data_IF_532053463696
#
_entry.id   IF_532053463696
#
_cell.length_a   1.000
_cell.length_b   1.000
_cell.length_c   1.000
_cell.angle_alpha   90.00
_cell.angle_beta   90.00
_cell.angle_gamma   90.00
#
_symmetry.space_group_name_H-M   'P 1'
#
loop_
_entity.id
_entity.type
_entity.pdbx_description
1 polymer ?
#
# COMPACT_ATOMS: atom_id res chain seq x y z
N UNK A 1 0.06 17.84 -9.99
CA UNK A 1 -0.36 16.49 -10.09
C UNK A 1 0.57 15.02 -10.10
N UNK A 2 1.53 15.33 -10.21
CA UNK A 2 2.52 14.20 -9.78
C UNK A 2 3.29 14.35 -8.44
N UNK A 3 2.95 14.71 -7.72
CA UNK A 3 2.97 15.11 -6.00
C UNK A 3 1.99 14.29 -5.46
N UNK A 4 0.40 14.55 -5.89
CA UNK A 4 -0.90 14.35 -5.05
C UNK A 4 -0.62 12.98 -5.33
N UNK A 5 -0.26 12.37 -6.44
CA UNK A 5 -0.36 10.86 -6.89
C UNK A 5 0.94 10.32 -6.00
N UNK A 6 1.91 10.85 -5.83
CA UNK A 6 2.87 10.29 -4.83
C UNK A 6 2.25 10.32 -3.15
N UNK A 7 1.91 11.52 -2.92
CA UNK A 7 1.21 11.26 -1.59
C UNK A 7 0.18 9.88 -1.62
N UNK A 8 -0.67 9.92 -2.49
CA UNK A 8 -1.77 8.67 -2.51
C UNK A 8 -1.21 8.10 -2.49
N UNK A 9 -0.24 7.05 -3.32
CA UNK A 9 0.78 6.19 -2.84
C UNK A 9 1.30 5.65 -1.34
N UNK A 10 2.02 6.96 -1.03
CA UNK A 10 2.42 6.61 0.40
C UNK A 10 1.50 6.69 1.09
N UNK A 11 -0.27 7.42 1.26
CA UNK A 11 -0.90 6.68 1.72
C UNK A 11 -1.52 5.51 2.08
N UNK A 12 -1.44 4.44 0.50
CA UNK A 12 -1.69 3.04 0.52
C UNK A 12 -0.98 2.16 1.22
N UNK A 13 0.81 2.58 1.03
CA UNK A 13 1.63 2.07 1.97
C UNK A 13 1.52 1.88 2.94
N UNK A 14 1.35 3.08 3.46
CA UNK A 14 0.55 3.37 5.28
C UNK A 14 -0.52 2.02 5.76
N UNK A 15 -1.03 2.22 4.65
CA UNK A 15 -2.69 1.42 4.71
C UNK A 15 -2.11 -0.18 5.11
N UNK A 16 -0.96 -0.38 4.03
CA UNK A 16 -0.81 -1.78 3.57
C UNK A 16 0.59 -2.04 5.14
N UNK A 17 0.59 -1.29 5.39
CA UNK A 17 1.94 -1.55 7.04
C UNK A 17 0.66 -1.32 8.24
N UNK A 18 -0.29 -0.93 8.10
CA UNK A 18 -1.53 -0.97 9.09
C UNK A 18 -1.77 -2.50 9.02
N UNK A 19 -2.36 -3.03 7.79
CA UNK A 19 -3.21 -3.99 7.81
C UNK A 19 -2.08 -5.10 8.17
N UNK A 20 -0.58 -5.29 7.72
CA UNK A 20 0.32 -5.90 8.27
C UNK A 20 0.94 -5.97 9.76
N UNK A 21 0.33 -5.16 10.61
CA UNK A 21 0.29 -4.99 11.93
C UNK A 21 -0.89 -5.70 12.36
N UNK A 22 -1.81 -5.91 12.29
CA UNK A 22 -3.02 -6.20 12.31
C UNK A 22 -2.66 -7.52 12.49
N UNK A 23 -2.53 -8.22 10.92
CA UNK A 23 -1.97 -9.57 10.76
C UNK A 23 -1.51 -10.20 11.58
N UNK A 24 -0.27 -9.74 12.20
CA UNK A 24 0.59 -10.27 13.14
C UNK A 24 0.09 -10.09 14.35
N UNK A 25 -0.44 -9.00 14.90
CA UNK A 25 -1.32 -9.12 15.92
C UNK A 25 -2.44 -10.10 16.40
N UNK A 26 -3.43 -10.56 15.13
CA UNK A 26 -4.91 -10.79 15.50
C UNK A 26 -4.40 -12.52 15.39
N UNK A 27 -3.49 -13.32 15.32
CA UNK A 27 -3.32 -14.53 15.83
C UNK A 27 -3.05 -14.75 17.71
N UNK A 28 -2.78 -13.74 18.24
CA UNK A 28 -2.32 -13.57 19.65
C UNK A 28 -4.14 -13.09 20.47
N UNK A 29 -4.99 -12.49 18.98
CA UNK A 29 -6.25 -11.81 20.39
C UNK A 29 -7.33 -13.07 19.29
N UNK A 30 -7.52 -14.30 18.55
CA UNK A 30 -8.83 -15.11 18.26
C UNK A 30 -8.38 -16.20 17.65
N UNK A 31 -8.84 -17.19 18.31
CA UNK A 31 -8.05 -18.78 18.01
C UNK A 31 -8.63 -19.46 17.19
N UNK A 32 -9.68 -19.20 16.67
CA UNK A 32 -10.51 -20.20 15.19
C UNK A 32 -10.81 -19.47 14.49
N UNK A 33 -10.42 -18.63 13.94
CA UNK A 33 -10.67 -18.02 12.36
C UNK A 33 -9.84 -17.52 11.41
N UNK A 34 -8.42 -17.72 12.03
CA UNK A 34 -7.20 -17.00 11.98
C UNK A 34 -7.00 -17.08 10.43
N UNK A 35 -6.58 -18.25 9.89
CA UNK A 35 -5.75 -18.52 9.17
C UNK A 35 -6.77 -18.19 7.84
N UNK A 36 -7.89 -18.49 7.41
CA UNK A 36 -8.29 -17.63 6.18
C UNK A 36 -8.16 -15.89 6.37
N UNK A 37 -8.77 -15.33 7.51
CA UNK A 37 -8.43 -13.88 7.59
C UNK A 37 -6.88 -13.74 7.25
N UNK A 38 -5.99 -14.17 7.11
CA UNK A 38 -4.34 -13.88 7.43
C UNK A 38 -4.36 -14.03 5.38
N UNK A 39 -5.04 -15.24 5.63
CA UNK A 39 -4.28 -15.66 3.84
C UNK A 39 -5.08 -14.48 2.80
N UNK A 40 -6.54 -13.74 3.28
CA UNK A 40 -7.26 -12.74 2.62
C UNK A 40 -6.39 -11.31 2.78
N UNK A 41 -5.81 -11.15 4.24
CA UNK A 41 -5.15 -9.88 4.54
C UNK A 41 -3.92 -10.33 3.73
N UNK A 42 -3.46 -11.05 3.72
CA UNK A 42 -1.92 -11.19 2.85
C UNK A 42 -1.91 -10.75 1.51
N UNK A 43 -2.87 -11.67 0.67
CA UNK A 43 -3.09 -10.81 -1.02
C UNK A 43 -3.74 -9.46 -0.61
N UNK A 44 -4.33 -9.27 0.09
CA UNK A 44 -4.57 -7.53 0.40
C UNK A 44 -4.04 -6.51 0.00
N UNK A 45 -2.84 -6.78 1.35
CA UNK A 45 -1.53 -6.55 2.00
C UNK A 45 -0.40 -6.17 -0.06
N UNK A 46 -0.43 -7.58 -0.63
CA UNK A 46 0.60 -7.39 -1.61
C UNK A 46 -0.32 -6.32 -2.60
N UNK A 47 -1.59 -6.48 -2.75
CA UNK A 47 -2.47 -5.75 -3.76
C UNK A 47 -2.10 -3.81 -3.26
N UNK A 48 -1.97 -4.06 -1.96
CA UNK A 48 -1.91 -2.50 -1.51
C UNK A 48 -0.53 -2.19 -2.32
N UNK A 49 0.49 -2.77 -1.47
CA UNK A 49 2.00 -2.12 -2.01
C UNK A 49 2.46 -2.23 -3.61
N UNK A 50 2.13 -2.83 -4.21
CA UNK A 50 2.00 -3.17 -5.67
C UNK A 50 1.07 -1.96 -6.41
N UNK A 51 -0.36 -1.16 -5.56
CA UNK A 51 -0.75 -0.29 -6.22
C UNK A 51 0.02 1.13 -5.76
N UNK A 52 0.69 1.23 -4.54
CA UNK A 52 1.30 2.36 -3.71
C UNK A 52 2.92 2.48 -4.35
N UNK A 53 3.68 1.64 -4.96
CA UNK A 53 4.54 1.67 -5.62
C UNK A 53 4.50 1.83 -6.99
N UNK A 54 3.38 1.35 -7.96
CA UNK A 54 2.35 1.89 -8.98
C UNK A 54 2.74 3.20 -8.99
N UNK A 55 1.75 3.78 -8.06
CA UNK A 55 1.04 5.33 -8.10
C UNK A 55 2.37 6.38 -7.70
N UNK A 56 3.16 5.90 -6.85
CA UNK A 56 4.66 6.82 -6.53
C UNK A 56 5.52 6.93 -7.63
N UNK A 57 5.50 5.44 -8.23
CA UNK A 57 6.18 5.77 -9.98
C UNK A 57 6.19 6.32 -10.31
N UNK A 58 4.41 6.64 -10.72
CA UNK A 58 4.23 7.04 -12.04
C UNK A 58 3.86 8.78 -11.69
N UNK A 59 3.38 9.13 -9.88
CA UNK A 59 3.52 10.59 -9.89
C UNK A 59 5.10 10.86 -10.04
N UNK A 60 6.43 10.01 -9.82
CA UNK A 60 7.78 10.56 -10.08
C UNK A 60 7.70 10.90 -11.94
N UNK A 61 7.15 9.76 -12.37
CA UNK A 61 7.50 10.08 -14.06
C UNK A 61 6.66 11.49 -14.38
N UNK A 62 5.70 12.18 -13.88
CA UNK A 62 4.71 12.69 -13.74
C UNK A 62 5.40 14.55 -14.09
N UNK A 63 5.90 14.40 -12.80
CA UNK A 63 6.80 15.40 -11.91
C UNK A 63 8.11 15.83 -12.96
N UNK A 64 9.01 14.70 -13.68
CA UNK A 64 10.15 14.69 -14.39
C UNK A 64 9.80 15.02 -15.50
N UNK A 65 8.19 14.53 -15.99
CA UNK A 65 8.34 15.01 -17.73
C UNK A 65 7.48 16.37 -17.22
N UNK A 66 7.16 17.04 -16.52
CA UNK A 66 6.24 18.76 -16.39
C UNK A 66 7.62 19.61 -16.04
N UNK A 67 8.78 19.09 -16.05
CA UNK A 67 9.99 19.52 -15.34
C UNK A 67 10.96 19.72 -16.82
N UNK A 68 10.51 18.72 -17.89
CA UNK A 68 11.23 19.46 -18.81
C UNK A 68 10.73 19.83 -19.98
N UNK A 69 9.62 20.30 -19.81
CA UNK A 69 8.58 21.05 -20.67
C UNK A 69 8.75 22.70 -20.37
N UNK A 70 9.46 23.25 -19.21
CA UNK A 70 9.27 24.54 -18.48
C UNK A 70 10.84 25.14 -18.71
#
# INVERSE_FOLDING_TARGET
MGEALKEFGKHLLNLALAIAIYLLIQPFLKGNNTLRLILVGVAFYFVLIILGIVLINLGDKLEKGGNKNG
#
